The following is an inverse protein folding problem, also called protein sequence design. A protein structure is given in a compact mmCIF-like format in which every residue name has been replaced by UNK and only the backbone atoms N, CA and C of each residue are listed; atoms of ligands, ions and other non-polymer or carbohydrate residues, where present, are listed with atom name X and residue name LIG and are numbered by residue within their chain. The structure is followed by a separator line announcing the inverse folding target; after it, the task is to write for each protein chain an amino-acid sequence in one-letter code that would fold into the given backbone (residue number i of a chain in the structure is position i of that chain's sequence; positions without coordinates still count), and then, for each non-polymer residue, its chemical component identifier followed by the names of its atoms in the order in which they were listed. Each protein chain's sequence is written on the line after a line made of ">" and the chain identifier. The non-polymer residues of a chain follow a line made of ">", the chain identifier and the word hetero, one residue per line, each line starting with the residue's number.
data_IF_527954351103
#
_entry.id   IF_527954351103
#
_cell.length_a   1.000
_cell.length_b   1.000
_cell.length_c   1.000
_cell.angle_alpha   90.00
_cell.angle_beta   90.00
_cell.angle_gamma   90.00
#
_symmetry.space_group_name_H-M   'P 1'
#
loop_
_entity.id
_entity.type
_entity.pdbx_description
1 polymer ?
#
# COMPACT_ATOMS: atom_id res chain seq x y z
N UNK A 1 -8.80 0.86 -26.90
CA UNK A 1 -9.01 -0.11 -26.05
C UNK A 1 -10.19 -0.10 -25.30
N UNK A 2 -10.99 -0.21 -25.72
CA UNK A 2 -12.86 0.40 -25.11
C UNK A 2 -13.62 -0.81 -26.26
N UNK A 3 -13.69 -1.74 -26.00
CA UNK A 3 -14.35 -3.13 -26.65
C UNK A 3 -14.75 -4.09 -25.84
N UNK A 4 -14.86 -4.09 -24.60
CA UNK A 4 -15.61 -5.11 -23.69
C UNK A 4 -16.73 -5.17 -22.96
N UNK A 5 -17.32 -4.28 -22.86
CA UNK A 5 -18.42 -3.75 -22.33
C UNK A 5 -20.42 -3.77 -23.33
N UNK A 6 -20.07 -4.34 -24.22
CA UNK A 6 -21.40 -4.25 -24.92
C UNK A 6 -21.98 -5.24 -25.88
N UNK A 7 -21.87 -6.63 -25.25
CA UNK A 7 -22.33 -7.61 -25.47
C UNK A 7 -22.85 -8.47 -24.16
N UNK A 8 -24.02 -7.98 -23.62
CA UNK A 8 -25.58 -9.29 -23.93
C UNK A 8 -26.65 -8.53 -23.34
N UNK A 9 -27.46 -8.12 -24.53
CA UNK A 9 -28.55 -8.22 -23.94
C UNK A 9 -29.73 -8.48 -25.54
N UNK A 10 -30.81 -9.57 -24.68
CA UNK A 10 -31.83 -9.90 -25.69
C UNK A 10 -31.23 -11.35 -26.56
N UNK A 11 -32.09 -12.71 -25.87
CA UNK A 11 -32.53 -13.27 -26.22
C UNK A 11 -33.97 -14.44 -25.34
N UNK A 12 -34.45 -14.90 -24.96
CA UNK A 12 -34.68 -15.71 -24.65
C UNK A 12 -35.32 -17.03 -25.60
N UNK A 13 -35.55 -18.35 -25.58
CA UNK A 13 -36.78 -19.19 -25.25
C UNK A 13 -36.48 -19.93 -24.35
N UNK A 14 -37.63 -19.75 -23.55
CA UNK A 14 -38.08 -20.82 -22.66
C UNK A 14 -38.08 -22.16 -22.71
N UNK A 15 -37.74 -23.14 -21.72
CA UNK A 15 -37.99 -24.85 -21.59
C UNK A 15 -38.27 -24.98 -20.00
N UNK A 16 -39.18 -25.27 -19.40
CA UNK A 16 -39.89 -25.32 -18.20
C UNK A 16 -39.87 -26.97 -17.71
N UNK A 17 -39.16 -27.97 -17.32
CA UNK A 17 -39.73 -29.36 -17.05
C UNK A 17 -38.83 -29.04 -15.54
N UNK A 18 -39.34 -29.53 -14.13
CA UNK A 18 -39.81 -30.16 -13.46
C UNK A 18 -38.49 -30.65 -12.23
N UNK A 19 -38.61 -29.67 -10.86
CA UNK A 19 -38.64 -30.53 -9.50
C UNK A 19 -37.35 -30.72 -8.78
N UNK A 20 -37.22 -29.83 -7.77
CA UNK A 20 -36.02 -30.49 -6.64
C UNK A 20 -36.47 -28.77 -5.87
N UNK A 21 -36.66 -29.49 -4.62
CA UNK A 21 -36.48 -28.46 -3.33
C UNK A 21 -35.40 -27.28 -3.05
N UNK A 22 -35.89 -26.18 -3.36
CA UNK A 22 -35.65 -24.80 -3.00
C UNK A 22 -35.72 -24.33 -2.15
N UNK A 23 -35.36 -24.11 -0.84
CA UNK A 23 -35.75 -22.99 0.25
C UNK A 23 -35.16 -21.27 -0.52
N UNK A 24 -35.96 -20.48 -0.46
CA UNK A 24 -35.91 -19.32 -0.87
C UNK A 24 -34.76 -18.88 0.10
N UNK A 25 -33.79 -18.90 -0.04
CA UNK A 25 -32.59 -18.06 0.57
C UNK A 25 -32.78 -16.77 -0.28
N UNK A 26 -33.48 -16.17 0.03
CA UNK A 26 -33.71 -14.61 -0.52
C UNK A 26 -31.99 -13.89 0.37
N UNK A 27 -31.33 -14.13 -0.98
CA UNK A 27 -29.94 -12.93 -0.31
C UNK A 27 -30.80 -11.94 -1.28
N UNK A 28 -31.05 -11.06 -0.70
CA UNK A 28 -31.01 -9.72 -0.71
C UNK A 28 -30.14 -9.46 -1.13
N UNK A 29 -29.46 -9.15 -2.10
CA UNK A 29 -28.46 -8.76 -2.38
C UNK A 29 -28.45 -6.89 -2.01
N UNK A 30 -27.99 -6.97 -0.51
CA UNK A 30 -27.97 -5.51 -0.40
C UNK A 30 -27.85 -4.55 -1.52
N UNK A 31 -28.32 -3.67 -1.67
CA UNK A 31 -27.95 -2.64 -2.54
C UNK A 31 -27.04 -2.45 -2.23
N UNK A 32 -26.00 -2.30 -3.02
CA UNK A 32 -24.77 -1.54 -3.12
C UNK A 32 -24.74 -0.12 -2.65
N UNK A 33 -24.68 -0.15 -1.29
CA UNK A 33 -24.47 1.55 -1.23
C UNK A 33 -23.21 2.23 -2.11
N UNK A 34 -23.63 2.34 -3.30
CA UNK A 34 -22.82 3.30 -3.82
C UNK A 34 -22.35 4.17 -2.76
N UNK A 35 -21.11 4.28 -2.57
CA UNK A 35 -20.19 5.40 -1.63
C UNK A 35 -20.14 6.91 -1.83
N UNK A 36 -20.85 7.59 -2.28
CA UNK A 36 -21.78 8.62 -2.60
C UNK A 36 -20.47 9.82 -2.37
N UNK A 37 -19.22 9.96 -3.12
CA UNK A 37 -18.77 10.79 -2.58
C UNK A 37 -19.37 12.69 -2.63
N UNK A 38 -20.18 12.75 -1.56
CA UNK A 38 -20.65 13.81 -1.52
C UNK A 38 -19.48 14.98 -0.91
N UNK A 39 -20.09 16.48 -0.95
CA UNK A 39 -19.33 17.36 -0.79
C UNK A 39 -18.99 17.88 0.85
N UNK A 40 -19.61 17.18 1.51
CA UNK A 40 -19.21 17.35 2.90
C UNK A 40 -18.02 15.86 3.39
N UNK A 41 -17.89 15.13 2.37
CA UNK A 41 -16.90 13.72 2.84
C UNK A 41 -15.58 14.79 2.11
N UNK A 42 -15.93 15.56 1.02
CA UNK A 42 -14.96 16.00 0.50
C UNK A 42 -13.86 16.85 1.33
N UNK A 43 -14.79 18.13 1.70
CA UNK A 43 -14.17 18.84 3.04
C UNK A 43 -13.83 18.06 4.17
N UNK A 44 -14.39 16.79 5.13
CA UNK A 44 -13.58 16.03 5.98
C UNK A 44 -12.10 15.53 5.76
N UNK A 45 -12.71 15.14 4.23
CA UNK A 45 -11.13 14.72 3.87
C UNK A 45 -9.92 16.10 3.59
N UNK A 46 -10.26 17.27 3.42
CA UNK A 46 -9.57 18.46 3.04
C UNK A 46 -9.08 18.68 4.17
N UNK A 47 -10.23 18.88 5.47
CA UNK A 47 -9.92 19.04 6.55
C UNK A 47 -8.39 17.67 7.32
N UNK A 48 -8.90 16.76 6.93
CA UNK A 48 -7.42 16.05 7.50
C UNK A 48 -6.43 15.77 6.71
N UNK A 49 -6.21 16.07 5.20
CA UNK A 49 -5.12 16.52 5.14
C UNK A 49 -4.36 17.43 5.21
N UNK A 50 -5.42 18.58 4.69
CA UNK A 50 -4.68 19.67 6.00
C UNK A 50 -3.97 20.15 7.03
N UNK A 51 -4.28 19.05 7.83
CA UNK A 51 -4.12 18.34 9.54
C UNK A 51 -2.74 17.68 8.76
N UNK A 52 -3.00 17.20 8.02
CA UNK A 52 -1.22 16.05 8.10
C UNK A 52 -0.05 17.42 7.58
N UNK A 53 -0.56 18.16 6.71
CA UNK A 53 0.34 19.10 6.27
C UNK A 53 0.84 19.76 7.37
N UNK A 54 -0.02 19.95 8.51
CA UNK A 54 0.80 21.30 9.56
C UNK A 54 0.85 20.89 10.11
N UNK A 55 1.32 19.49 10.52
CA UNK A 55 2.39 18.68 11.45
C UNK A 55 3.16 17.98 10.69
N UNK A 56 3.45 18.39 9.76
CA UNK A 56 4.71 17.42 9.31
C UNK A 56 6.06 18.15 9.82
N UNK A 57 7.13 17.72 10.61
CA UNK A 57 8.48 18.15 10.88
C UNK A 57 9.08 18.72 9.56
N UNK A 58 10.10 19.75 9.99
CA UNK A 58 10.74 20.25 8.95
C UNK A 58 11.86 19.46 8.18
N UNK A 59 12.29 18.70 8.54
CA UNK A 59 13.53 17.22 8.02
C UNK A 59 12.07 16.68 7.28
N UNK A 60 10.55 16.79 7.13
CA UNK A 60 9.47 16.02 5.96
C UNK A 60 9.13 14.51 6.74
N UNK A 61 9.58 14.68 7.83
CA UNK A 61 9.25 13.13 8.94
C UNK A 61 7.97 13.38 9.41
N UNK A 62 7.16 12.35 9.67
CA UNK A 62 6.05 12.44 11.00
C UNK A 62 6.37 11.34 11.88
N UNK A 63 5.76 11.76 13.12
CA UNK A 63 5.94 11.09 13.99
C UNK A 63 5.33 11.59 15.65
N UNK A 64 5.56 10.60 16.82
CA UNK A 64 5.11 11.77 17.98
C UNK A 64 6.66 11.24 19.21
N UNK A 65 6.35 11.71 20.00
CA UNK A 65 7.71 11.14 20.96
C UNK A 65 7.66 10.24 21.50
N UNK A 66 6.96 9.47 21.15
CA UNK A 66 6.94 7.87 21.40
C UNK A 66 7.30 7.30 20.42
N UNK A 67 7.26 7.14 19.38
CA UNK A 67 7.67 6.43 17.88
C UNK A 67 9.16 7.19 17.10
N UNK A 68 9.26 8.67 17.78
CA UNK A 68 10.21 9.43 16.77
C UNK A 68 10.15 9.85 15.62
N UNK A 69 11.03 9.76 14.62
CA UNK A 69 10.97 10.18 13.09
C UNK A 69 10.41 8.92 12.60
N UNK A 70 9.54 8.53 12.16
CA UNK A 70 9.29 7.07 11.76
C UNK A 70 8.85 6.64 10.26
N UNK A 71 9.38 6.13 9.87
CA UNK A 71 9.29 5.86 8.35
C UNK A 71 8.32 5.40 7.92
N UNK A 72 7.72 4.09 8.58
CA UNK A 72 6.55 3.72 8.22
C UNK A 72 4.96 5.06 8.52
N UNK A 73 5.34 5.38 9.53
CA UNK A 73 4.49 6.74 10.08
C UNK A 73 4.49 7.85 8.76
N UNK A 74 5.37 8.41 7.97
CA UNK A 74 5.98 9.29 7.30
C UNK A 74 5.30 8.46 6.05
N UNK A 75 5.43 7.37 5.52
CA UNK A 75 5.03 6.39 4.12
C UNK A 75 3.56 6.70 4.39
N UNK A 76 3.03 6.37 5.42
CA UNK A 76 0.94 6.51 5.12
C UNK A 76 1.02 7.25 4.99
N UNK A 77 1.40 9.05 6.25
CA UNK A 77 1.16 9.98 5.55
C UNK A 77 1.28 10.31 4.40
N UNK A 78 2.09 10.24 3.53
CA UNK A 78 2.63 10.45 2.00
C UNK A 78 1.25 9.81 0.99
N UNK A 79 1.35 8.46 1.45
CA UNK A 79 -0.02 7.30 0.81
C UNK A 79 -1.19 8.08 1.03
N UNK A 80 -1.80 9.16 2.16
CA UNK A 80 -2.96 9.70 2.07
C UNK A 80 -3.09 10.69 1.05
N UNK A 81 -1.97 11.74 0.73
CA UNK A 81 -1.76 12.74 0.00
C UNK A 81 -1.61 12.07 -1.77
N UNK A 82 -1.35 10.91 -1.65
CA UNK A 82 -1.04 10.55 -2.93
C UNK A 82 -2.54 9.78 -3.30
N UNK A 83 -3.38 9.39 -2.25
CA UNK A 83 -4.76 8.58 -2.78
C UNK A 83 -5.70 9.86 -3.11
N UNK A 84 -5.16 11.21 -2.80
CA UNK A 84 -6.56 12.28 -3.16
C UNK A 84 -5.76 13.08 -4.51
N UNK A 85 -4.55 12.35 -4.76
CA UNK A 85 -3.86 12.33 -6.29
C UNK A 85 -2.60 13.82 -6.34
N UNK A 86 -1.96 13.91 -4.95
CA UNK A 86 -1.11 14.93 -4.69
C UNK A 86 0.23 13.82 -5.06
N UNK A 87 1.08 14.53 -5.64
CA UNK A 87 2.49 13.77 -6.15
C UNK A 87 3.43 14.60 -5.58
N UNK A 88 4.57 14.33 -5.34
CA UNK A 88 5.72 14.94 -5.69
C UNK A 88 5.99 16.21 -6.31
N UNK A 89 6.21 17.00 -6.15
CA UNK A 89 6.42 18.86 -6.72
C UNK A 89 4.90 19.04 -7.45
N UNK A 90 3.41 18.12 -7.26
CA UNK A 90 2.42 18.54 -7.97
C UNK A 90 1.28 18.30 -6.99
N UNK A 91 0.29 19.07 -7.70
CA UNK A 91 -0.62 19.01 -6.62
C UNK A 91 -0.57 20.40 -5.16
N UNK A 92 -1.58 20.57 -4.29
CA UNK A 92 -1.21 21.10 -3.28
C UNK A 92 -0.30 20.90 -2.42
N UNK A 93 -0.85 19.89 -2.42
CA UNK A 93 0.53 19.12 -1.05
C UNK A 93 1.14 18.37 -1.37
N UNK A 94 1.59 18.45 -3.00
CA UNK A 94 2.93 18.10 -3.49
C UNK A 94 4.15 18.43 -2.93
N UNK A 95 4.92 19.34 -2.30
CA UNK A 95 5.97 19.99 -1.42
C UNK A 95 5.70 18.96 0.06
N UNK A 96 4.68 18.61 0.49
CA UNK A 96 4.51 17.34 1.47
C UNK A 96 5.09 16.13 1.24
N UNK A 97 4.57 15.83 -0.05
CA UNK A 97 4.65 14.50 -0.10
C UNK A 97 6.67 13.99 -0.86
N UNK A 98 6.94 15.43 -1.48
CA UNK A 98 8.50 15.19 -1.98
C UNK A 98 9.27 15.53 -0.72
N UNK A 99 8.76 16.41 0.21
CA UNK A 99 9.71 16.29 1.59
C UNK A 99 9.62 14.75 2.35
N UNK A 100 8.89 14.00 2.24
CA UNK A 100 8.28 12.81 3.01
C UNK A 100 9.06 11.69 2.32
N UNK A 101 9.28 11.78 0.57
CA UNK A 101 10.10 11.52 -0.12
C UNK A 101 11.40 10.76 0.39
N UNK A 102 11.89 12.32 0.13
CA UNK A 102 13.52 12.78 0.52
C UNK A 102 13.85 12.23 1.96
N UNK A 103 12.96 12.06 2.86
CA UNK A 103 12.73 11.51 4.20
C UNK A 103 12.99 10.29 4.12
N UNK A 104 12.30 9.55 3.82
CA UNK A 104 12.08 7.75 3.37
C UNK A 104 13.69 7.21 2.58
N UNK A 105 13.98 8.48 1.52
CA UNK A 105 14.83 7.73 0.28
C UNK A 105 15.99 8.25 1.48
N UNK A 106 16.39 9.07 2.17
CA UNK A 106 17.71 9.39 2.83
C UNK A 106 17.97 8.22 4.13
N UNK A 107 17.01 7.22 4.62
CA UNK A 107 16.76 6.47 5.68
C UNK A 107 16.69 5.04 4.82
N UNK A 108 16.89 4.52 3.44
CA UNK A 108 17.07 3.44 2.74
C UNK A 108 18.64 3.28 2.56
N UNK A 109 18.88 2.45 3.32
CA UNK A 109 20.21 1.64 3.93
C UNK A 109 20.86 1.00 2.83
N UNK A 110 22.35 0.61 2.83
CA UNK A 110 23.04 0.08 1.51
C UNK A 110 22.63 -1.68 2.05
N UNK A 111 22.16 -2.37 3.15
CA UNK A 111 21.95 -3.74 3.39
C UNK A 111 20.30 -3.49 2.48
N UNK A 112 19.81 -2.71 2.43
CA UNK A 112 18.28 -2.42 1.82
C UNK A 112 16.97 -1.91 2.91
N UNK A 113 17.55 -1.83 3.99
CA UNK A 113 16.77 -1.92 5.36
C UNK A 113 16.34 -0.14 5.08
N UNK A 114 15.01 -0.25 5.17
CA UNK A 114 14.36 1.05 5.10
C UNK A 114 13.68 1.74 6.41
N UNK A 115 14.70 2.38 7.12
CA UNK A 115 14.40 2.68 8.66
C UNK A 115 14.87 4.19 9.35
N UNK A 116 14.53 4.79 10.13
CA UNK A 116 14.77 5.79 10.83
C UNK A 116 14.96 5.80 12.25
N UNK A 117 14.35 6.55 13.18
CA UNK A 117 14.36 6.28 14.40
C UNK A 117 13.18 4.85 15.03
N UNK A 118 13.78 4.07 15.58
CA UNK A 118 12.63 2.81 15.48
C UNK A 118 12.40 2.14 17.17
N UNK A 119 11.47 1.91 17.38
CA UNK A 119 10.95 1.61 18.73
C UNK A 119 10.59 0.26 19.31
N UNK A 120 9.92 -0.48 17.83
CA UNK A 120 9.79 -1.69 18.42
C UNK A 120 9.92 -2.90 17.03
N UNK A 121 11.14 -2.84 16.17
CA UNK A 121 11.99 -3.20 15.10
C UNK A 121 11.61 -2.87 13.61
N UNK A 122 12.33 -2.53 12.90
CA UNK A 122 12.38 -2.19 11.77
C UNK A 122 11.88 -2.43 10.68
N UNK A 123 11.27 -3.70 11.02
CA UNK A 123 10.41 -4.25 9.31
C UNK A 123 9.13 -4.18 9.30
N UNK A 124 8.69 -3.64 10.21
CA UNK A 124 7.12 -2.92 10.22
C UNK A 124 7.12 -1.69 9.35
N UNK A 125 7.73 -0.85 10.04
CA UNK A 125 7.94 0.33 9.29
C UNK A 125 9.08 0.38 7.82
N UNK A 126 9.68 -0.88 7.42
CA UNK A 126 10.36 -1.17 6.57
C UNK A 126 9.46 -1.56 5.24
N UNK A 127 7.83 -2.10 5.41
CA UNK A 127 7.50 -3.10 4.83
C UNK A 127 5.74 -1.57 4.17
N UNK A 128 5.88 -0.94 5.28
CA UNK A 128 5.04 0.23 4.92
C UNK A 128 5.97 1.65 3.91
N UNK A 129 7.22 1.44 4.64
CA UNK A 129 7.92 2.30 3.43
C UNK A 129 8.15 2.02 1.84
N UNK A 130 8.14 0.54 1.79
CA UNK A 130 8.63 -0.06 0.39
C UNK A 130 7.40 -0.12 -0.38
N UNK A 131 6.67 -0.02 0.19
CA UNK A 131 4.74 0.11 -0.09
C UNK A 131 4.69 1.65 -0.71
N UNK A 132 5.25 2.55 -0.39
CA UNK A 132 5.33 3.98 -0.49
C UNK A 132 6.64 3.80 -1.51
N UNK A 133 7.48 3.83 -1.93
CA UNK A 133 8.63 3.90 -2.65
C UNK A 133 8.10 3.04 -4.49
N UNK A 134 7.45 2.02 -3.76
CA UNK A 134 6.63 1.47 -5.14
C UNK A 134 5.62 2.24 -5.60
N UNK A 135 4.85 2.83 -5.23
CA UNK A 135 3.68 3.75 -5.48
C UNK A 135 3.85 4.83 -6.31
N UNK A 136 5.21 5.26 -5.44
CA UNK A 136 5.99 6.65 -6.39
C UNK A 136 6.72 6.06 -7.70
N UNK A 137 7.26 5.20 -7.56
CA UNK A 137 7.97 4.36 -8.81
C UNK A 137 7.10 4.02 -9.67
N UNK A 138 5.93 3.34 -9.52
CA UNK A 138 5.02 2.96 -10.24
C UNK A 138 4.26 4.48 -10.83
N UNK A 139 4.27 5.37 -10.09
CA UNK A 139 3.32 6.69 -10.39
C UNK A 139 4.32 7.69 -11.68
N UNK A 140 5.30 7.58 -11.20
CA UNK A 140 6.34 9.02 -11.53
C UNK A 140 7.82 8.63 -12.14
N UNK A 141 7.90 7.24 -11.70
CA UNK A 141 9.14 6.83 -12.62
C UNK A 141 10.55 6.90 -12.24
N UNK A 142 10.51 8.04 -11.34
CA UNK A 142 11.57 8.76 -10.18
C UNK A 142 12.71 7.34 -9.77
N UNK A 143 14.16 8.08 -10.73
CA UNK A 143 15.53 7.21 -10.60
C UNK A 143 15.86 6.97 -9.04
N UNK A 144 15.58 7.84 -8.35
CA UNK A 144 16.31 8.00 -7.11
C UNK A 144 15.84 6.95 -5.80
N UNK A 145 14.45 6.41 -6.48
CA UNK A 145 13.75 5.67 -5.72
C UNK A 145 13.89 4.04 -6.18
N UNK A 146 14.32 3.85 -7.23
CA UNK A 146 14.46 2.65 -8.32
C UNK A 146 15.44 2.09 -7.38
N UNK A 147 16.64 1.92 -7.15
CA UNK A 147 17.65 1.52 -6.39
C UNK A 147 17.20 1.29 -4.99
N UNK A 148 16.39 2.50 -3.70
CA UNK A 148 16.06 2.04 -2.84
C UNK A 148 14.91 0.94 -2.49
N UNK A 149 14.15 0.93 -3.72
CA UNK A 149 13.19 0.31 -3.62
C UNK A 149 13.77 -1.36 -4.57
N UNK A 150 14.70 -1.77 -5.44
CA UNK A 150 15.30 -2.84 -5.40
C UNK A 150 15.53 -3.33 -4.02
N UNK A 151 16.90 -2.31 -3.76
CA UNK A 151 17.25 -3.30 -2.06
C UNK A 151 16.60 -3.63 -1.06
N UNK A 152 15.28 -2.66 -1.41
CA UNK A 152 14.15 -3.03 -0.49
C UNK A 152 13.45 -4.39 -0.50
N UNK A 153 13.09 -4.47 -1.44
CA UNK A 153 12.24 -5.75 -2.47
C UNK A 153 13.48 -7.14 -1.83
N UNK A 154 14.27 -6.60 -2.35
CA UNK A 154 15.64 -8.15 -1.84
C UNK A 154 15.66 -7.99 -0.51
N UNK A 155 15.63 -7.45 0.23
CA UNK A 155 15.66 -8.04 1.75
C UNK A 155 14.31 -8.51 2.44
N UNK A 156 13.05 -7.80 1.94
CA UNK A 156 12.10 -8.72 2.13
C UNK A 156 11.78 -10.23 1.48
N UNK A 157 12.65 -10.36 0.21
CA UNK A 157 12.38 -11.61 0.03
C UNK A 157 13.77 -12.41 0.76
N UNK A 158 14.65 -11.76 0.98
CA UNK A 158 15.80 -12.96 1.64
C UNK A 158 15.75 -12.96 3.15
N UNK A 159 14.72 -12.44 4.20
CA UNK A 159 14.05 -12.25 5.51
C UNK A 159 12.92 -13.29 5.13
N UNK A 160 12.12 -13.49 4.33
CA UNK A 160 11.25 -14.52 4.77
C UNK A 160 11.42 -15.69 5.35
N UNK A 161 10.80 -16.32 6.53
CA UNK A 161 10.88 -17.33 6.92
C UNK A 161 10.65 -18.73 6.67
N UNK A 162 11.28 -20.08 7.07
CA UNK A 162 9.93 -21.11 6.40
C UNK A 162 8.74 -21.20 6.60
N UNK A 163 7.84 -20.65 7.24
CA UNK A 163 6.56 -20.48 7.45
C UNK A 163 5.78 -19.48 6.27
N UNK A 164 6.84 -18.98 5.39
CA UNK A 164 6.16 -17.53 4.64
C UNK A 164 5.99 -16.16 5.08
N UNK A 165 6.42 -16.26 6.79
CA UNK A 165 6.08 -14.84 7.02
C UNK A 165 7.45 -14.24 7.56
N UNK A 166 7.01 -13.16 8.16
CA UNK A 166 8.18 -11.77 8.22
C UNK A 166 7.76 -11.45 9.77
N UNK A 167 8.78 -11.55 10.84
CA UNK A 167 8.73 -10.47 12.03
C UNK A 167 9.48 -9.09 12.07
N UNK A 168 9.39 -8.21 13.16
CA UNK A 168 9.87 -7.13 13.24
C UNK A 168 11.51 -7.54 13.15
N UNK A 169 12.17 -8.03 13.16
CA UNK A 169 13.48 -8.06 12.87
C UNK A 169 13.66 -8.04 11.21
N UNK A 170 14.94 -8.24 10.45
CA UNK A 170 15.39 -9.00 9.23
C UNK A 170 15.58 -10.10 9.46
N UNK A 171 15.33 -10.89 10.03
CA UNK A 171 16.01 -12.34 10.54
C UNK A 171 14.66 -13.16 10.01
N UNK A 172 15.46 -14.84 8.85
CA UNK A 172 13.68 -15.19 9.01
C UNK A 172 13.59 -16.22 10.31
N UNK A 173 13.09 -16.20 11.11
CA UNK A 173 12.90 -16.92 12.04
C UNK A 173 11.98 -16.86 12.34
N UNK A 174 10.61 -15.63 12.84
CA UNK A 174 9.57 -15.63 13.66
C UNK A 174 8.64 -15.02 12.27
N UNK A 175 7.37 -15.32 12.78
CA UNK A 175 6.34 -14.59 11.73
C UNK A 175 5.31 -13.70 12.95
N UNK A 176 4.78 -12.56 12.45
CA UNK A 176 3.82 -11.91 12.78
C UNK A 176 2.83 -11.50 11.78
N UNK A 177 1.49 -11.78 11.79
CA UNK A 177 0.24 -11.32 11.09
C UNK A 177 0.55 -10.06 10.21
N UNK A 178 0.47 -9.21 11.02
CA UNK A 178 0.46 -7.32 10.90
C UNK A 178 1.59 -7.12 9.94
N UNK A 179 3.24 -7.49 10.42
CA UNK A 179 4.20 -7.48 9.71
C UNK A 179 3.72 -8.13 8.63
N UNK A 180 4.07 -9.27 8.24
CA UNK A 180 3.58 -10.26 6.97
C UNK A 180 2.59 -9.62 5.86
N UNK A 181 1.51 -9.01 6.76
CA UNK A 181 0.56 -8.33 5.23
C UNK A 181 1.16 -7.29 4.69
N UNK A 182 1.79 -6.65 5.64
CA UNK A 182 2.71 -5.02 4.85
C UNK A 182 3.56 -5.59 4.11
N UNK A 183 4.52 -6.61 4.40
CA UNK A 183 5.83 -7.12 3.67
C UNK A 183 4.96 -7.85 2.02
N UNK A 184 3.61 -8.47 2.22
CA UNK A 184 2.79 -8.50 0.90
C UNK A 184 2.80 -7.39 0.18
N UNK A 185 1.84 -6.47 0.96
CA UNK A 185 1.37 -5.17 -0.16
C UNK A 185 2.05 -4.94 -0.80
N UNK A 186 3.72 -4.37 -0.04
CA UNK A 186 5.03 -3.83 -0.43
C UNK A 186 5.64 -4.89 -1.67
N UNK A 187 5.64 -6.08 -1.85
CA UNK A 187 6.22 -6.81 -2.56
C UNK A 187 4.82 -6.28 -4.31
N UNK A 188 3.76 -6.35 -3.53
CA UNK A 188 2.71 -6.70 -4.62
C UNK A 188 2.66 -5.15 -5.36
N UNK A 189 2.80 -3.80 -4.35
CA UNK A 189 2.54 -2.83 -4.96
C UNK A 189 4.07 -2.90 -6.16
N UNK A 190 5.41 -3.54 -5.53
CA UNK A 190 6.67 -3.65 -6.22
C UNK A 190 6.37 -4.12 -7.98
N UNK A 191 5.52 -5.30 -7.50
CA UNK A 191 5.35 -5.79 -9.06
C UNK A 191 4.13 -5.07 -10.03
N UNK A 192 3.67 -4.17 -9.42
CA UNK A 192 2.81 -3.28 -10.09
C UNK A 192 3.53 -2.43 -10.87
N UNK A 193 4.89 -2.05 -9.91
CA UNK A 193 5.23 -0.58 -10.58
C UNK A 193 6.52 -1.18 -11.49
N UNK A 194 6.40 -2.67 -11.74
CA UNK A 194 6.89 -3.38 -12.82
C UNK A 194 8.64 -3.80 -12.47
N UNK A 195 8.82 -4.11 -10.84
CA UNK A 195 9.75 -4.54 -10.76
C UNK A 195 9.58 -6.38 -10.29
N UNK A 196 10.89 -6.84 -10.76
CA UNK A 196 10.55 -8.27 -10.76
C UNK A 196 10.55 -8.69 -9.23
N UNK A 197 9.71 -9.66 -8.54
CA UNK A 197 9.39 -10.17 -7.53
C UNK A 197 9.08 -12.17 -7.52
N UNK A 198 9.85 -12.59 -6.88
CA UNK A 198 9.44 -14.08 -6.94
C UNK A 198 7.96 -14.66 -6.66
N UNK A 199 7.58 -14.89 -7.41
CA UNK A 199 6.11 -15.55 -7.52
C UNK A 199 6.22 -16.27 -5.96
N UNK A 200 6.87 -17.24 -5.75
CA UNK A 200 6.69 -17.95 -4.89
C UNK A 200 6.83 -17.23 -3.23
N UNK A 201 7.38 -16.40 -3.45
CA UNK A 201 7.61 -15.58 -1.96
C UNK A 201 6.10 -14.94 -1.64
N UNK A 202 5.84 -14.58 -2.74
CA UNK A 202 3.92 -14.20 -2.38
C UNK A 202 2.97 -15.21 -2.46
N UNK A 203 3.11 -16.28 -2.30
CA UNK A 203 2.14 -17.57 -2.65
C UNK A 203 2.20 -18.36 -1.34
N UNK A 204 3.53 -18.33 -1.07
CA UNK A 204 3.83 -18.89 0.32
C UNK A 204 3.56 -18.01 1.88
N UNK A 205 3.48 -16.77 1.55
CA UNK A 205 2.77 -15.61 2.84
C UNK A 205 1.36 -15.66 2.84
N UNK A 206 0.72 -16.59 1.92
CA UNK A 206 -1.18 -16.66 1.85
C UNK A 206 -1.46 -18.35 1.83
N UNK A 207 -0.28 -18.84 1.69
CA UNK A 207 -0.86 -20.60 1.62
C UNK A 207 -1.11 -21.21 3.34
#
# INVERSE_FOLDING_TARGET
>A
MLTVFQQVRRAVPAICVTLACSVPIGVRAEERNDVEITPALRESVQKGLGYLASIQADDGSYGTQRYGRHVGITSLACLAFMADGHLPQRGEFGRHVERGLDFVVRHAQESGLVAADTSHGPMYGHGFATLFLAEIYGTTQDVRVREALIKAVRLIVATQNHEGGWRYQPVPQQADISVTICQVMALRAARNSGLSVPRETIDRAIS
#
